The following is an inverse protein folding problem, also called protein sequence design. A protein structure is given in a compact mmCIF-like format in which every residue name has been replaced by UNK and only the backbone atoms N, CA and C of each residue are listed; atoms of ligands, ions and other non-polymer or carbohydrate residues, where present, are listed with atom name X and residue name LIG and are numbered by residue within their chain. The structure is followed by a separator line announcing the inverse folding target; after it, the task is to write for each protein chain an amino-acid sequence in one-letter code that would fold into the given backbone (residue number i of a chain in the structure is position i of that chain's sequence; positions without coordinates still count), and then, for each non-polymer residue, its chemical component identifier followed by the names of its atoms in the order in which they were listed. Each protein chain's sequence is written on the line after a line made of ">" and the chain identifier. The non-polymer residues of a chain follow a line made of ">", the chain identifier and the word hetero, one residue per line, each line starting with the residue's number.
data_IF_220325308514
#
_entry.id   IF_220325308514
#
_cell.length_a   1.000
_cell.length_b   1.000
_cell.length_c   1.000
_cell.angle_alpha   90.00
_cell.angle_beta   90.00
_cell.angle_gamma   90.00
#
_symmetry.space_group_name_H-M   'P 1'
#
loop_
_entity.id
_entity.type
_entity.pdbx_description
1 polymer ?
#
# COMPACT_ATOMS: atom_id res chain seq x y z
N UNK A 1 14.03 -2.64 -11.44
CA UNK A 1 13.34 -1.88 -12.31
C UNK A 1 13.59 -1.76 -14.00
N UNK A 2 12.97 -2.49 -15.26
CA UNK A 2 13.51 -1.87 -16.35
C UNK A 2 12.58 -0.95 -17.42
N UNK A 3 13.31 -0.38 -18.18
CA UNK A 3 12.36 0.41 -19.45
C UNK A 3 11.98 -0.89 -20.41
N UNK A 4 10.58 -1.04 -20.67
CA UNK A 4 10.12 -1.90 -21.55
C UNK A 4 9.36 -1.60 -22.75
N UNK A 5 8.80 -0.09 -22.56
CA UNK A 5 8.27 0.66 -24.08
C UNK A 5 8.57 2.10 -24.00
N UNK A 6 8.80 2.70 -24.76
CA UNK A 6 9.37 4.11 -24.67
C UNK A 6 7.93 4.52 -25.96
N UNK A 7 7.81 5.55 -26.19
CA UNK A 7 6.81 6.33 -26.68
C UNK A 7 7.15 7.51 -27.71
N UNK A 8 7.43 7.74 -29.32
CA UNK A 8 7.70 8.87 -29.42
C UNK A 8 6.92 9.53 -30.67
N UNK A 9 6.30 10.43 -30.08
CA UNK A 9 5.66 11.33 -31.36
C UNK A 9 5.53 10.88 -32.78
N UNK A 10 7.12 11.06 -33.50
CA UNK A 10 6.86 10.68 -34.65
C UNK A 10 7.39 9.82 -35.47
N UNK A 11 7.81 8.93 -34.25
CA UNK A 11 8.77 7.34 -34.55
C UNK A 11 7.56 6.58 -34.32
N UNK A 12 7.08 6.30 -32.80
CA UNK A 12 5.96 5.39 -32.49
C UNK A 12 6.16 5.04 -31.53
N UNK A 13 5.56 3.77 -30.68
CA UNK A 13 6.12 3.22 -29.61
C UNK A 13 7.18 1.84 -29.92
N UNK A 14 8.79 1.92 -29.73
CA UNK A 14 9.46 1.38 -29.20
C UNK A 14 9.29 0.24 -27.72
N UNK A 15 9.18 -1.23 -28.33
CA UNK A 15 9.03 -1.89 -26.97
C UNK A 15 11.08 -1.98 -27.11
N UNK A 16 11.60 -2.64 -25.95
CA UNK A 16 13.02 -3.29 -25.82
C UNK A 16 12.08 -4.44 -25.38
N UNK A 17 13.25 -5.34 -26.01
CA UNK A 17 12.82 -7.10 -26.28
C UNK A 17 12.58 -7.14 -24.62
N UNK A 18 12.18 -8.55 -24.24
CA UNK A 18 11.73 -9.38 -23.08
C UNK A 18 12.81 -9.40 -22.39
N UNK A 19 14.30 -8.86 -22.40
CA UNK A 19 15.02 -9.50 -21.66
C UNK A 19 14.91 -8.67 -20.07
N UNK A 20 14.56 -9.59 -19.03
CA UNK A 20 14.28 -9.47 -17.74
C UNK A 20 16.25 -8.42 -17.39
N UNK A 21 16.80 -8.61 -17.36
CA UNK A 21 18.31 -8.21 -17.11
C UNK A 21 18.41 -6.42 -16.84
N UNK A 22 18.35 -5.97 -15.57
CA UNK A 22 18.40 -4.77 -15.71
C UNK A 22 19.30 -3.75 -15.58
N UNK A 23 20.63 -4.27 -15.70
CA UNK A 23 21.88 -3.87 -16.05
C UNK A 23 22.54 -3.96 -17.41
N UNK A 24 22.21 -5.05 -18.31
CA UNK A 24 23.01 -5.15 -19.48
C UNK A 24 22.52 -4.62 -20.57
N UNK A 25 23.37 -3.33 -20.94
CA UNK A 25 23.36 -2.65 -21.99
C UNK A 25 23.45 -3.29 -23.93
N UNK A 26 24.16 -4.57 -23.63
CA UNK A 26 24.05 -5.20 -24.87
C UNK A 26 23.12 -5.79 -25.96
N UNK A 27 22.00 -5.34 -25.27
CA UNK A 27 20.96 -6.59 -25.79
C UNK A 27 19.65 -5.34 -26.76
N UNK A 28 19.86 -4.49 -27.57
CA UNK A 28 19.32 -3.55 -28.62
C UNK A 28 19.67 -3.87 -29.55
N UNK A 29 18.53 -3.26 -30.59
CA UNK A 29 18.31 -3.06 -31.92
C UNK A 29 18.94 -1.49 -32.85
N UNK A 30 19.72 -1.63 -33.22
CA UNK A 30 20.90 -0.38 -34.00
C UNK A 30 20.03 0.59 -34.53
N UNK A 31 18.97 0.75 -34.65
CA UNK A 31 18.46 1.72 -35.57
C UNK A 31 18.23 3.18 -34.67
N UNK A 32 18.89 4.39 -35.43
CA UNK A 32 19.24 5.12 -34.99
C UNK A 32 18.17 6.56 -35.96
N UNK A 33 17.13 6.72 -35.52
CA UNK A 33 16.75 7.76 -36.53
C UNK A 33 16.80 9.20 -35.67
N UNK A 34 17.08 10.49 -36.70
CA UNK A 34 17.46 11.27 -36.44
C UNK A 34 16.32 11.94 -35.18
N UNK A 35 15.21 11.76 -35.09
CA UNK A 35 14.14 11.94 -33.66
C UNK A 35 14.19 11.48 -32.74
N UNK A 36 14.92 10.28 -32.84
CA UNK A 36 15.23 9.38 -31.83
C UNK A 36 16.75 10.03 -30.71
N UNK A 37 17.13 10.74 -31.48
CA UNK A 37 18.88 11.03 -30.90
C UNK A 37 18.08 12.08 -29.67
N UNK A 38 17.60 13.07 -30.16
CA UNK A 38 16.48 13.80 -29.13
C UNK A 38 16.42 13.16 -28.20
N UNK A 39 15.38 12.49 -28.14
CA UNK A 39 15.05 11.27 -27.12
C UNK A 39 15.92 10.91 -26.01
N UNK A 40 17.08 10.17 -26.90
CA UNK A 40 17.90 9.46 -26.26
C UNK A 40 18.67 10.50 -25.72
N UNK A 41 19.14 11.98 -25.81
CA UNK A 41 20.42 12.96 -25.62
C UNK A 41 19.18 13.25 -24.04
N UNK A 42 17.91 13.65 -24.12
CA UNK A 42 17.24 13.59 -22.77
C UNK A 42 17.36 12.43 -21.75
N UNK A 43 16.93 10.89 -22.27
CA UNK A 43 16.75 10.23 -21.84
C UNK A 43 18.53 10.33 -20.62
N UNK A 44 19.77 10.21 -21.62
CA UNK A 44 20.84 10.25 -21.14
C UNK A 44 21.22 11.69 -20.21
N UNK A 45 21.24 12.17 -21.04
CA UNK A 45 21.19 14.01 -19.72
C UNK A 45 20.38 14.23 -18.87
N UNK A 46 19.31 13.96 -18.55
CA UNK A 46 18.23 13.78 -17.95
C UNK A 46 18.30 13.19 -16.59
N UNK A 47 19.49 12.73 -16.27
CA UNK A 47 19.88 11.12 -14.99
C UNK A 47 21.54 11.71 -14.75
N UNK A 48 21.55 11.35 -13.46
CA UNK A 48 22.86 11.45 -12.42
C UNK A 48 23.32 10.00 -12.83
N UNK A 49 22.72 8.99 -12.73
CA UNK A 49 22.86 7.37 -12.37
C UNK A 49 24.03 7.48 -13.51
N UNK A 50 24.80 6.23 -13.08
CA UNK A 50 26.41 5.86 -13.63
C UNK A 50 26.44 4.27 -13.67
N UNK A 51 26.03 3.61 -14.91
CA UNK A 51 26.28 2.22 -15.21
C UNK A 51 27.86 2.32 -15.98
N UNK A 52 28.39 0.95 -15.15
CA UNK A 52 29.98 0.69 -15.60
C UNK A 52 29.93 -1.12 -15.50
N UNK A 53 31.40 -1.22 -16.44
CA UNK A 53 31.22 -2.68 -15.77
C UNK A 53 32.37 -2.89 -14.88
N UNK A 54 32.29 -3.32 -14.00
CA UNK A 54 33.41 -3.78 -12.78
C UNK A 54 34.40 -4.76 -13.52
N UNK A 55 35.73 -4.43 -12.34
CA UNK A 55 36.55 -5.70 -13.54
C UNK A 55 36.31 -7.04 -13.31
N UNK A 56 35.26 -7.29 -12.44
CA UNK A 56 34.80 -9.04 -12.49
C UNK A 56 34.24 -9.54 -13.95
N UNK A 57 34.14 -8.05 -15.04
CA UNK A 57 33.05 -7.99 -16.34
C UNK A 57 31.64 -8.12 -16.04
N UNK A 58 31.15 -7.89 -15.04
CA UNK A 58 29.91 -7.96 -14.24
C UNK A 58 29.71 -5.84 -14.53
N UNK A 59 27.98 -5.87 -14.93
CA UNK A 59 26.97 -4.85 -14.98
C UNK A 59 26.68 -4.16 -13.89
N UNK A 60 27.34 -2.91 -13.14
CA UNK A 60 26.75 -2.19 -12.16
C UNK A 60 26.11 -0.93 -12.37
N UNK A 61 25.67 -0.63 -11.75
CA UNK A 61 24.97 0.99 -11.63
C UNK A 61 24.88 1.52 -10.51
N UNK A 62 25.11 2.96 -10.51
CA UNK A 62 25.18 3.48 -9.19
C UNK A 62 23.80 4.68 -9.44
N UNK A 63 23.01 5.29 -8.76
CA UNK A 63 21.91 6.11 -8.24
C UNK A 63 20.24 5.72 -8.26
N UNK A 64 19.70 6.16 -8.51
CA UNK A 64 18.23 5.97 -8.03
C UNK A 64 17.51 4.70 -8.84
N UNK A 65 16.98 3.87 -8.55
CA UNK A 65 16.14 2.89 -9.53
C UNK A 65 15.91 2.61 -10.91
N UNK A 66 14.94 4.20 -10.52
CA UNK A 66 14.45 4.61 -11.72
C UNK A 66 15.36 5.13 -12.92
N UNK A 67 16.35 5.97 -12.45
CA UNK A 67 17.45 6.58 -12.92
C UNK A 67 18.08 5.31 -13.61
N UNK A 68 18.59 4.67 -12.68
CA UNK A 68 19.62 3.65 -13.96
C UNK A 68 18.73 2.66 -14.59
N UNK A 69 17.20 2.55 -14.64
CA UNK A 69 16.76 1.75 -15.60
C UNK A 69 16.63 2.84 -16.77
N UNK A 70 16.46 3.55 -16.60
CA UNK A 70 16.80 4.95 -18.32
C UNK A 70 18.01 4.68 -18.40
N UNK A 71 19.32 4.92 -17.64
CA UNK A 71 20.91 4.96 -18.43
C UNK A 71 21.10 3.60 -18.93
N UNK A 72 20.12 2.62 -18.28
CA UNK A 72 20.57 1.05 -19.18
C UNK A 72 19.94 1.19 -20.27
N UNK A 73 18.80 1.86 -20.59
CA UNK A 73 18.12 1.77 -21.62
C UNK A 73 18.86 2.77 -22.49
N UNK A 74 19.20 3.69 -22.45
CA UNK A 74 19.87 4.65 -23.33
C UNK A 74 21.29 4.21 -23.60
N UNK A 75 22.27 3.73 -23.00
CA UNK A 75 23.43 2.60 -23.20
C UNK A 75 22.80 1.39 -24.06
N UNK A 76 21.98 1.09 -23.91
CA UNK A 76 21.63 0.11 -25.35
C UNK A 76 21.52 0.74 -26.74
N UNK A 77 21.55 1.79 -27.02
CA UNK A 77 21.91 2.38 -28.43
C UNK A 77 23.06 2.84 -28.12
N UNK A 78 24.11 2.52 -27.24
CA UNK A 78 25.37 3.18 -27.39
C UNK A 78 25.09 5.04 -27.06
N UNK A 79 24.31 4.98 -26.18
CA UNK A 79 24.17 6.36 -25.67
C UNK A 79 23.80 6.80 -24.21
N UNK A 80 25.38 6.54 -23.60
CA UNK A 80 25.25 6.70 -22.94
C UNK A 80 25.99 7.31 -22.02
N UNK A 81 25.64 7.96 -20.66
CA UNK A 81 26.18 9.63 -20.37
C UNK A 81 27.63 9.92 -20.55
N UNK A 82 28.45 9.14 -19.93
CA UNK A 82 30.06 8.91 -20.29
C UNK A 82 30.62 9.51 -21.56
N UNK A 83 30.03 9.09 -22.75
CA UNK A 83 30.24 9.48 -24.05
C UNK A 83 30.01 10.95 -24.47
N UNK A 84 28.96 11.83 -23.83
CA UNK A 84 29.08 13.23 -24.09
C UNK A 84 29.97 14.42 -22.64
N UNK A 85 29.99 13.15 -21.51
CA UNK A 85 30.83 14.12 -19.91
C UNK A 85 32.10 13.71 -20.00
N UNK A 86 32.38 12.62 -20.62
CA UNK A 86 34.07 11.86 -20.16
C UNK A 86 34.88 12.21 -21.27
N UNK A 87 35.94 12.56 -21.16
CA UNK A 87 37.15 12.77 -21.96
C UNK A 87 37.36 13.84 -22.12
N UNK A 88 38.93 14.04 -22.93
CA UNK A 88 39.51 15.39 -23.02
C UNK A 88 38.78 16.76 -23.78
N UNK A 89 37.74 16.38 -24.50
CA UNK A 89 36.84 17.53 -25.10
C UNK A 89 35.11 17.19 -24.66
N UNK A 90 34.67 17.57 -23.21
CA UNK A 90 33.39 17.05 -23.25
C UNK A 90 32.47 18.40 -23.84
N UNK A 91 31.55 17.35 -24.63
CA UNK A 91 30.32 18.13 -25.95
C UNK A 91 29.76 19.17 -24.57
N UNK A 92 28.99 18.35 -23.82
CA UNK A 92 28.31 18.86 -22.58
C UNK A 92 28.81 18.93 -21.36
N UNK A 93 29.03 19.93 -20.59
CA UNK A 93 29.49 21.00 -19.65
C UNK A 93 27.87 20.78 -19.18
N UNK A 94 27.99 20.55 -17.36
CA UNK A 94 26.89 20.82 -16.18
C UNK A 94 26.98 21.60 -15.79
N UNK A 95 25.85 23.02 -15.68
CA UNK A 95 26.20 24.45 -15.34
C UNK A 95 25.17 24.35 -14.19
N UNK A 96 24.15 23.63 -13.83
CA UNK A 96 23.21 23.75 -13.14
C UNK A 96 22.39 22.14 -13.00
N UNK A 97 21.84 21.90 -11.80
CA UNK A 97 20.99 20.61 -11.60
C UNK A 97 19.66 21.12 -10.45
N UNK A 98 18.58 20.79 -10.93
CA UNK A 98 17.39 21.36 -9.89
C UNK A 98 17.00 19.48 -9.81
N UNK A 99 16.90 19.17 -8.87
CA UNK A 99 16.58 18.01 -7.75
C UNK A 99 15.37 17.83 -8.07
N UNK A 100 14.65 16.69 -7.92
CA UNK A 100 13.66 16.15 -8.23
C UNK A 100 12.72 16.81 -7.06
N UNK A 101 11.72 17.41 -7.05
CA UNK A 101 10.62 17.99 -5.70
C UNK A 101 9.31 17.07 -6.15
N UNK A 102 8.90 16.82 -5.21
CA UNK A 102 7.67 16.24 -4.62
C UNK A 102 6.35 17.36 -5.57
N UNK A 103 6.53 18.76 -5.20
CA UNK A 103 5.41 19.60 -5.58
C UNK A 103 5.38 19.95 -7.09
N UNK A 104 6.38 19.80 -7.98
CA UNK A 104 6.28 20.12 -9.50
C UNK A 104 6.77 18.66 -10.34
N UNK A 105 7.28 17.39 -9.39
CA UNK A 105 7.39 16.30 -9.88
C UNK A 105 7.60 15.62 -11.17
N UNK A 106 8.93 16.79 -10.84
CA UNK A 106 9.96 16.59 -12.12
C UNK A 106 11.29 17.39 -11.94
N UNK A 107 12.38 16.68 -12.41
CA UNK A 107 14.12 16.55 -12.33
C UNK A 107 14.45 16.96 -13.29
N UNK A 108 15.04 18.53 -13.41
CA UNK A 108 15.70 19.00 -14.42
C UNK A 108 17.37 18.91 -14.73
N UNK A 109 17.72 18.99 -15.69
CA UNK A 109 19.40 19.45 -16.04
C UNK A 109 19.73 20.30 -16.55
N UNK A 110 20.21 21.51 -16.33
CA UNK A 110 21.11 22.28 -17.45
C UNK A 110 22.39 22.20 -17.34
N UNK A 111 22.52 22.13 -19.20
CA UNK A 111 23.94 21.67 -19.65
C UNK A 111 24.11 22.65 -20.87
N UNK A 112 25.40 23.01 -20.82
CA UNK A 112 25.86 23.62 -22.01
C UNK A 112 27.24 23.45 -22.73
N UNK A 113 26.34 23.19 -24.12
CA UNK A 113 27.64 22.50 -25.31
C UNK A 113 28.47 24.07 -25.98
N UNK A 114 29.62 23.65 -25.79
CA UNK A 114 30.24 24.70 -27.09
C UNK A 114 30.61 24.15 -27.84
N UNK A 115 29.91 25.19 -29.01
CA UNK A 115 30.00 24.67 -30.28
C UNK A 115 30.13 25.85 -31.49
N UNK A 116 30.88 25.68 -31.79
CA UNK A 116 31.34 27.07 -32.78
C UNK A 116 32.00 28.25 -32.03
N UNK A 117 32.08 27.95 -31.08
CA UNK A 117 32.57 29.60 -30.18
C UNK A 117 31.09 30.27 -29.57
N UNK A 118 30.32 29.47 -29.58
CA UNK A 118 28.94 30.15 -29.02
C UNK A 118 28.75 29.14 -28.13
N UNK A 119 28.13 29.57 -26.94
CA UNK A 119 27.67 28.42 -25.87
C UNK A 119 26.52 28.44 -25.69
N UNK A 120 25.98 27.24 -26.64
CA UNK A 120 24.11 27.07 -26.76
C UNK A 120 23.93 25.90 -24.69
N UNK A 121 22.96 26.82 -24.48
CA UNK A 121 22.38 26.05 -23.04
C UNK A 121 21.27 25.53 -23.55
N UNK A 122 20.63 24.18 -22.83
CA UNK A 122 20.60 23.24 -23.37
C UNK A 122 19.35 22.78 -21.65
N UNK A 123 18.30 22.53 -21.75
CA UNK A 123 17.51 22.26 -20.43
C UNK A 123 16.95 20.69 -21.04
N UNK A 124 17.38 19.65 -19.64
CA UNK A 124 17.02 18.32 -20.20
C UNK A 124 16.08 18.09 -18.87
N UNK A 125 14.70 17.72 -19.09
CA UNK A 125 13.61 17.25 -18.05
C UNK A 125 13.06 16.03 -18.15
N UNK A 126 12.73 15.83 -16.60
CA UNK A 126 11.95 14.12 -17.07
C UNK A 126 11.10 14.46 -15.12
N UNK A 127 9.56 13.75 -15.88
CA UNK A 127 8.99 14.29 -14.47
C UNK A 127 7.49 14.01 -15.19
N UNK A 128 6.71 14.10 -14.23
CA UNK A 128 5.05 13.32 -14.23
C UNK A 128 4.73 14.25 -15.76
N UNK A 129 3.36 13.66 -16.21
CA UNK A 129 2.70 14.19 -17.42
C UNK A 129 1.80 14.73 -16.87
N UNK A 130 1.29 15.78 -17.05
CA UNK A 130 0.03 16.39 -16.77
C UNK A 130 -1.02 16.59 -17.48
N UNK A 131 -0.62 16.69 -19.21
CA UNK A 131 -0.75 17.58 -20.21
C UNK A 131 -1.23 16.48 -21.33
N UNK A 132 -0.75 14.80 -21.70
CA UNK A 132 -0.80 14.46 -22.80
C UNK A 132 -1.70 13.09 -22.78
N UNK A 133 -3.15 13.25 -22.62
CA UNK A 133 -4.03 12.02 -21.96
C UNK A 133 -3.86 10.63 -23.16
N UNK A 134 -3.88 10.87 -24.34
CA UNK A 134 -4.15 9.43 -25.15
C UNK A 134 -3.26 8.20 -25.28
N UNK A 135 -2.21 8.92 -25.78
CA UNK A 135 -1.13 7.79 -25.44
C UNK A 135 -0.38 7.18 -24.12
N UNK A 136 -0.74 7.57 -22.79
CA UNK A 136 -0.62 7.52 -21.73
C UNK A 136 -1.64 6.24 -21.10
N UNK A 137 -2.81 6.15 -22.00
CA UNK A 137 -3.88 5.07 -21.27
C UNK A 137 -3.29 3.79 -22.30
N UNK A 138 -2.38 3.87 -23.02
CA UNK A 138 -2.08 2.32 -23.61
C UNK A 138 -0.71 1.59 -22.97
N UNK A 139 0.08 2.71 -22.43
CA UNK A 139 1.34 2.79 -21.25
C UNK A 139 0.54 1.89 -19.96
N UNK A 140 -0.38 2.86 -19.44
CA UNK A 140 -0.94 2.73 -18.52
C UNK A 140 -1.52 1.38 -18.16
N UNK A 141 -2.18 1.20 -19.21
CA UNK A 141 -2.90 -0.42 -19.03
C UNK A 141 -2.23 -1.60 -19.12
N UNK A 142 -0.95 -1.30 -19.27
CA UNK A 142 0.44 -2.07 -18.79
C UNK A 142 0.97 -2.11 -17.65
N UNK A 143 0.12 -1.20 -16.56
CA UNK A 143 0.72 -1.20 -15.12
C UNK A 143 2.39 -0.35 -15.00
N UNK A 144 2.73 -0.02 -16.23
CA UNK A 144 3.77 0.73 -16.18
C UNK A 144 4.10 1.91 -15.45
N UNK A 145 4.87 2.45 -14.83
CA UNK A 145 5.10 3.61 -14.29
C UNK A 145 5.88 4.27 -15.50
N UNK A 146 4.88 5.68 -15.90
CA UNK A 146 5.01 6.72 -17.04
C UNK A 146 6.22 7.81 -16.84
N UNK A 147 7.31 8.59 -17.00
CA UNK A 147 7.19 9.60 -17.44
C UNK A 147 7.63 10.31 -18.37
N UNK A 148 7.62 11.19 -18.42
CA UNK A 148 7.90 12.35 -19.56
C UNK A 148 8.91 13.04 -19.74
N UNK A 149 9.60 12.77 -21.19
CA UNK A 149 10.94 13.32 -21.03
C UNK A 149 10.75 14.54 -22.59
N UNK A 150 11.48 15.78 -21.78
CA UNK A 150 11.39 17.24 -22.25
C UNK A 150 12.45 17.90 -22.55
N UNK A 151 12.57 18.76 -23.14
CA UNK A 151 13.91 19.68 -23.69
C UNK A 151 13.42 21.15 -23.88
N UNK A 152 14.33 21.92 -23.54
CA UNK A 152 13.77 23.01 -23.61
C UNK A 152 15.72 23.91 -24.84
N UNK A 153 15.94 24.60 -25.68
CA UNK A 153 17.31 24.88 -25.92
C UNK A 153 16.94 26.60 -25.73
N UNK A 154 17.69 27.11 -25.17
CA UNK A 154 18.09 28.52 -25.09
C UNK A 154 18.65 29.72 -26.07
N UNK A 155 18.06 30.40 -26.68
CA UNK A 155 19.30 31.21 -27.37
C UNK A 155 20.15 32.06 -26.66
N UNK A 156 21.53 32.21 -27.22
CA UNK A 156 22.37 32.79 -27.07
C UNK A 156 22.12 34.70 -26.47
N UNK A 157 20.72 35.26 -26.23
CA UNK A 157 20.42 36.35 -26.54
C UNK A 157 19.88 36.36 -24.87
N UNK A 158 19.85 35.43 -24.25
CA UNK A 158 18.96 35.09 -22.98
C UNK A 158 19.89 35.46 -21.64
N UNK A 159 19.93 36.57 -21.49
CA UNK A 159 20.59 37.37 -20.01
C UNK A 159 20.05 36.62 -19.49
N UNK A 160 19.31 35.98 -18.88
CA UNK A 160 19.01 35.17 -17.75
C UNK A 160 19.86 34.75 -17.27
N UNK A 161 21.13 33.92 -17.67
CA UNK A 161 22.10 32.68 -17.26
C UNK A 161 23.54 33.48 -17.05
N UNK A 162 23.65 34.96 -17.52
CA UNK A 162 24.68 34.73 -16.51
C UNK A 162 24.52 35.32 -15.28
N UNK A 163 24.49 34.64 -13.93
CA UNK A 163 24.71 35.30 -13.07
C UNK A 163 24.41 34.21 -11.74
N UNK A 164 24.72 33.77 -11.05
CA UNK A 164 25.03 32.49 -9.98
C UNK A 164 23.12 32.01 -9.32
N UNK A 165 22.63 32.52 -9.62
CA UNK A 165 20.94 31.95 -9.04
C UNK A 165 20.55 31.87 -10.51
N UNK A 166 20.37 30.44 -10.77
CA UNK A 166 19.25 30.02 -11.49
C UNK A 166 17.81 29.54 -10.83
N UNK A 167 16.65 30.62 -11.41
CA UNK A 167 15.74 30.32 -10.55
C UNK A 167 14.74 29.07 -11.35
N UNK A 168 14.36 27.85 -10.53
CA UNK A 168 13.79 27.03 -11.21
C UNK A 168 12.68 27.31 -12.06
N UNK A 169 12.06 28.21 -11.41
CA UNK A 169 10.46 28.72 -11.86
C UNK A 169 10.78 29.37 -13.76
N UNK A 170 11.66 29.83 -13.64
CA UNK A 170 12.25 30.86 -15.34
C UNK A 170 12.71 29.67 -16.26
N UNK A 171 13.63 28.88 -15.48
CA UNK A 171 14.51 27.92 -16.58
C UNK A 171 13.35 26.80 -17.10
N UNK A 172 12.43 26.46 -16.29
CA UNK A 172 11.72 25.08 -16.38
C UNK A 172 10.09 25.59 -17.13
N UNK A 173 10.13 26.94 -17.73
CA UNK A 173 8.86 27.09 -18.41
C UNK A 173 8.85 27.00 -20.05
N UNK A 174 8.04 26.74 -20.58
CA UNK A 174 7.99 25.93 -22.62
C UNK A 174 8.89 25.13 -22.47
N UNK A 175 8.65 23.87 -22.10
CA UNK A 175 9.01 22.68 -22.07
C UNK A 175 9.40 22.17 -23.40
N UNK A 176 9.77 21.82 -24.59
CA UNK A 176 9.08 20.55 -25.49
C UNK A 176 9.06 19.61 -25.11
N UNK A 177 7.99 18.84 -25.25
CA UNK A 177 7.65 17.78 -24.74
C UNK A 177 8.56 16.54 -26.44
N UNK A 178 9.15 15.61 -25.51
CA UNK A 178 9.60 14.85 -26.55
C UNK A 178 8.92 13.30 -26.65
N UNK A 179 8.86 12.76 -25.67
CA UNK A 179 7.93 11.69 -25.66
C UNK A 179 7.80 10.56 -24.45
N UNK A 180 7.66 9.74 -23.85
CA UNK A 180 7.24 9.11 -22.49
C UNK A 180 7.94 7.96 -22.50
N UNK A 181 8.66 7.42 -21.50
CA UNK A 181 9.20 5.77 -21.07
C UNK A 181 8.11 5.34 -19.94
N UNK A 182 7.88 4.07 -20.30
CA UNK A 182 7.45 3.35 -19.38
C UNK A 182 8.06 2.19 -19.10
N UNK A 183 8.80 2.28 -17.77
CA UNK A 183 9.59 1.54 -16.48
C UNK A 183 8.82 0.71 -16.07
N UNK A 184 9.42 -0.81 -16.38
CA UNK A 184 8.60 -1.78 -15.34
C UNK A 184 9.12 -1.64 -14.40
N UNK A 185 8.18 -1.84 -12.93
CA UNK A 185 8.58 -2.07 -11.72
C UNK A 185 8.18 -3.77 -11.35
N UNK A 186 9.24 -4.61 -10.73
CA UNK A 186 8.87 -6.08 -10.74
C UNK A 186 8.08 -5.78 -9.49
N UNK A 187 7.26 -7.30 -9.03
CA UNK A 187 7.13 -7.11 -7.41
C UNK A 187 7.68 -7.60 -6.84
N UNK A 188 8.01 -6.91 -5.79
CA UNK A 188 8.95 -7.71 -4.53
C UNK A 188 8.55 -8.76 -4.48
N UNK A 189 9.60 -10.08 -4.26
CA UNK A 189 10.00 -11.24 -4.47
C UNK A 189 8.78 -11.68 -3.22
N UNK A 190 8.95 -10.99 -1.95
CA UNK A 190 7.78 -11.35 -0.75
C UNK A 190 6.25 -11.52 -1.18
N UNK A 191 6.02 -10.89 -2.31
CA UNK A 191 4.91 -9.91 -2.51
C UNK A 191 4.08 -11.44 -3.58
N UNK A 192 4.95 -12.03 -4.70
CA UNK A 192 4.50 -13.10 -5.06
C UNK A 192 3.65 -13.97 -4.68
N UNK A 193 4.16 -14.76 -3.77
CA UNK A 193 3.36 -15.80 -3.22
C UNK A 193 1.95 -15.41 -2.84
N UNK A 194 1.63 -14.13 -1.93
CA UNK A 194 0.40 -13.30 -1.71
C UNK A 194 -0.23 -13.26 -2.90
N UNK A 195 -0.10 -13.03 -4.08
CA UNK A 195 -0.98 -12.56 -5.35
C UNK A 195 -1.50 -13.71 -5.92
N UNK A 196 -1.66 -14.94 -5.68
CA UNK A 196 -2.16 -16.11 -5.85
C UNK A 196 -3.14 -16.35 -4.36
N UNK A 197 -3.20 -15.89 -3.65
CA UNK A 197 -4.10 -15.74 -2.64
C UNK A 197 -4.97 -14.62 -2.85
N UNK A 198 -5.83 -14.67 -3.12
CA UNK A 198 -7.21 -13.25 -3.54
C UNK A 198 -7.68 -13.07 -2.00
N UNK A 199 -7.81 -12.15 -1.76
CA UNK A 199 -8.25 -11.57 -0.22
C UNK A 199 -9.71 -11.81 0.72
N UNK A 200 -10.38 -12.11 -0.54
CA UNK A 200 -11.57 -13.19 -0.03
C UNK A 200 -11.15 -15.10 -0.21
N UNK A 201 -10.83 -15.17 0.64
CA UNK A 201 -10.72 -16.61 0.59
C UNK A 201 -12.06 -17.30 1.02
N UNK A 202 -12.42 -18.57 0.57
CA UNK A 202 -13.70 -18.62 1.03
C UNK A 202 -13.42 -19.23 2.29
N UNK A 203 -12.17 -19.65 3.26
CA UNK A 203 -12.22 -19.59 4.65
C UNK A 203 -12.68 -18.49 5.67
N UNK A 204 -12.14 -17.68 5.11
CA UNK A 204 -12.76 -15.86 5.34
C UNK A 204 -14.05 -15.39 5.27
N UNK A 205 -14.41 -16.09 4.15
CA UNK A 205 -15.89 -16.27 3.85
C UNK A 205 -16.94 -16.53 4.92
N UNK A 206 -16.18 -17.89 5.13
CA UNK A 206 -16.90 -19.16 6.10
C UNK A 206 -16.39 -19.04 7.45
N UNK A 207 -15.64 -17.85 7.97
CA UNK A 207 -15.48 -17.92 8.89
C UNK A 207 -16.29 -16.22 9.41
N UNK A 208 -16.03 -15.31 8.71
CA UNK A 208 -17.30 -14.27 8.70
C UNK A 208 -18.57 -14.68 9.17
N UNK A 209 -19.09 -15.90 8.24
CA UNK A 209 -20.47 -15.85 8.19
C UNK A 209 -20.40 -16.68 9.63
N UNK A 210 -19.83 -18.41 10.08
CA UNK A 210 -20.05 -18.39 10.83
C UNK A 210 -19.82 -17.76 12.65
N UNK A 211 -19.45 -16.77 12.75
CA UNK A 211 -19.30 -15.98 13.82
C UNK A 211 -19.87 -14.59 14.23
N UNK A 212 -20.36 -14.69 12.90
CA UNK A 212 -21.19 -13.16 12.40
C UNK A 212 -23.18 -14.39 12.80
N UNK A 213 -23.15 -15.27 12.54
CA UNK A 213 -24.29 -16.37 13.16
C UNK A 213 -24.42 -15.92 14.16
N UNK A 214 -23.53 -17.11 14.66
CA UNK A 214 -23.01 -17.05 16.26
C UNK A 214 -23.29 -16.09 17.72
N UNK A 215 -22.45 -14.65 17.12
CA UNK A 215 -23.00 -13.35 17.64
C UNK A 215 -23.99 -13.22 17.67
N UNK A 216 -24.83 -12.75 16.57
CA UNK A 216 -26.02 -12.52 16.63
C UNK A 216 -27.37 -13.38 17.12
N UNK A 217 -26.98 -15.43 17.67
CA UNK A 217 -27.23 -15.85 18.31
C UNK A 217 -27.42 -15.04 19.58
N UNK A 218 -26.25 -14.87 20.48
CA UNK A 218 -25.82 -14.42 21.45
C UNK A 218 -27.02 -13.52 21.91
N UNK A 219 -26.57 -12.37 20.76
CA UNK A 219 -27.31 -11.01 21.06
C UNK A 219 -28.25 -10.90 21.45
N UNK A 220 -29.37 -11.94 20.30
CA UNK A 220 -30.54 -11.95 20.61
C UNK A 220 -31.32 -12.81 21.88
N UNK A 221 -30.25 -13.52 22.02
CA UNK A 221 -30.89 -14.51 23.48
C UNK A 221 -30.63 -13.93 24.24
N UNK A 222 -29.64 -12.83 24.87
CA UNK A 222 -29.55 -12.04 25.99
C UNK A 222 -30.26 -10.95 25.80
N UNK A 223 -30.99 -10.39 24.41
CA UNK A 223 -32.01 -9.66 24.91
C UNK A 223 -33.40 -10.00 25.12
N UNK A 224 -33.71 -11.32 24.59
CA UNK A 224 -34.88 -12.24 25.42
C UNK A 224 -34.85 -12.64 26.40
N UNK A 225 -33.82 -12.83 26.76
CA UNK A 225 -33.36 -13.30 28.39
C UNK A 225 -33.67 -12.32 29.39
N UNK A 226 -33.39 -10.99 29.19
CA UNK A 226 -33.49 -10.22 29.68
C UNK A 226 -35.02 -9.05 29.72
N UNK A 227 -35.94 -9.33 28.76
CA UNK A 227 -37.07 -9.26 28.55
C UNK A 227 -38.06 -10.36 29.14
N UNK A 228 -37.79 -11.06 28.66
CA UNK A 228 -38.80 -12.12 29.03
C UNK A 228 -38.71 -13.37 30.19
N UNK A 229 -37.03 -13.52 30.34
CA UNK A 229 -36.60 -14.16 32.00
C UNK A 229 -36.53 -13.37 32.64
N UNK A 230 -36.08 -12.03 33.05
CA UNK A 230 -36.21 -11.02 34.25
C UNK A 230 -37.07 -10.23 34.11
N UNK A 231 -37.61 -9.78 32.92
CA UNK A 231 -38.53 -8.75 32.80
C UNK A 231 -40.07 -8.94 33.39
N UNK A 232 -41.70 -7.62 33.36
CA UNK A 232 -42.63 -7.91 33.53
C UNK A 232 -43.22 -8.06 31.90
N UNK A 233 -42.91 -8.12 31.08
CA UNK A 233 -43.29 -8.62 29.94
C UNK A 233 -43.95 -7.08 28.98
N UNK A 234 -43.60 -6.71 30.09
CA UNK A 234 -44.19 -4.91 29.49
C UNK A 234 -43.16 -4.08 28.52
N UNK A 235 -43.81 -3.85 27.13
CA UNK A 235 -42.74 -3.26 26.16
C UNK A 235 -43.40 -1.64 26.22
N UNK A 236 -44.04 -0.97 27.12
CA UNK A 236 -44.24 0.07 27.30
C UNK A 236 -44.89 0.76 25.82
N UNK A 237 -45.11 2.03 25.91
CA UNK A 237 -45.47 2.72 24.15
C UNK A 237 -44.13 3.60 24.22
N UNK A 238 -43.89 3.93 23.06
CA UNK A 238 -42.81 5.09 22.39
C UNK A 238 -41.40 5.20 23.14
N UNK A 239 -41.16 4.07 23.60
CA UNK A 239 -39.82 3.91 24.03
C UNK A 239 -38.65 4.42 23.43
N UNK A 240 -38.91 4.75 21.70
CA UNK A 240 -37.80 5.10 20.77
C UNK A 240 -37.99 6.83 20.81
N UNK A 241 -38.36 7.31 21.38
CA UNK A 241 -38.87 8.78 21.51
C UNK A 241 -38.32 9.63 22.76
N UNK A 242 -38.56 9.23 23.90
CA UNK A 242 -38.54 9.85 24.87
C UNK A 242 -38.06 8.57 26.09
N UNK A 243 -37.45 9.09 27.43
CA UNK A 243 -36.92 7.72 28.29
C UNK A 243 -38.40 7.94 29.42
N UNK A 244 -39.04 6.82 29.85
CA UNK A 244 -40.31 6.58 30.53
C UNK A 244 -39.69 5.23 31.76
N UNK A 245 -40.40 5.83 32.74
CA UNK A 245 -39.99 4.74 34.04
C UNK A 245 -41.07 3.19 33.31
N UNK A 246 -41.97 3.73 32.27
CA UNK A 246 -41.96 2.05 31.76
C UNK A 246 -41.54 1.67 30.63
N UNK A 247 -40.74 2.30 30.17
CA UNK A 247 -39.84 1.54 29.25
C UNK A 247 -38.07 1.46 29.94
N UNK A 248 -38.13 1.69 31.17
CA UNK A 248 -37.00 0.73 31.43
C UNK A 248 -36.42 -0.22 31.59
N UNK A 249 -37.45 -1.56 31.61
CA UNK A 249 -37.04 -2.63 30.95
C UNK A 249 -36.44 -2.99 29.48
N UNK A 250 -36.91 -2.24 28.31
CA UNK A 250 -36.28 -2.05 27.19
C UNK A 250 -34.80 -1.54 26.99
N UNK A 251 -34.75 -0.36 27.68
CA UNK A 251 -34.13 0.31 27.54
C UNK A 251 -32.52 -0.82 28.75
N UNK A 252 -32.91 -1.42 29.52
CA UNK A 252 -32.25 -2.49 30.20
C UNK A 252 -31.57 -3.60 29.24
N UNK A 253 -33.09 -4.33 28.14
CA UNK A 253 -32.76 -5.11 27.50
C UNK A 253 -31.28 -4.83 26.04
N UNK A 254 -31.79 -3.60 25.82
CA UNK A 254 -30.62 -2.38 24.40
C UNK A 254 -29.38 -2.74 25.06
N UNK A 255 -29.08 -2.24 26.55
CA UNK A 255 -28.24 -2.06 27.57
C UNK A 255 -27.32 -3.47 27.50
N UNK A 256 -28.16 -4.27 28.06
CA UNK A 256 -27.43 -5.53 27.74
C UNK A 256 -26.62 -6.32 26.98
N UNK A 257 -27.61 -6.09 25.70
CA UNK A 257 -27.21 -6.17 24.34
C UNK A 257 -26.11 -5.64 23.72
N UNK A 258 -26.24 -4.21 24.07
CA UNK A 258 -25.02 -3.43 23.65
C UNK A 258 -23.72 -3.97 24.44
N UNK A 259 -23.49 -4.16 25.46
CA UNK A 259 -22.71 -5.00 26.22
C UNK A 259 -22.29 -6.44 25.79
N UNK A 260 -22.84 -7.00 25.55
CA UNK A 260 -22.36 -8.46 24.85
C UNK A 260 -22.06 -8.33 23.82
N UNK A 261 -22.69 -7.38 22.59
CA UNK A 261 -22.12 -7.12 20.79
C UNK A 261 -20.62 -6.52 21.31
N UNK A 262 -20.44 -5.80 22.35
CA UNK A 262 -19.14 -4.97 22.40
C UNK A 262 -18.22 -5.94 22.92
N UNK A 263 -18.17 -6.69 23.58
CA UNK A 263 -17.30 -7.42 24.41
C UNK A 263 -16.93 -8.57 23.26
N UNK A 264 -17.97 -9.04 22.69
CA UNK A 264 -17.95 -10.25 21.57
C UNK A 264 -17.08 -9.93 20.33
N UNK A 265 -17.18 -8.90 20.15
CA UNK A 265 -16.69 -7.99 18.98
C UNK A 265 -15.02 -7.50 19.55
N UNK A 266 -14.71 -7.42 20.68
CA UNK A 266 -13.48 -7.18 21.12
C UNK A 266 -12.69 -8.55 21.24
N UNK A 267 -13.51 -9.43 21.80
CA UNK A 267 -12.80 -11.03 22.17
C UNK A 267 -12.42 -11.23 20.72
N UNK A 268 -13.47 -11.45 19.39
CA UNK A 268 -13.15 -11.45 18.14
C UNK A 268 -12.30 -10.97 17.41
N UNK A 269 -11.43 -9.54 17.86
CA UNK A 269 -10.85 -8.62 17.17
C UNK A 269 -9.14 -9.57 17.78
N UNK A 270 -9.21 -10.30 18.78
CA UNK A 270 -8.04 -11.07 19.57
C UNK A 270 -7.79 -12.68 18.93
N UNK A 271 -8.77 -13.17 18.47
CA UNK A 271 -8.98 -14.68 17.64
C UNK A 271 -8.71 -14.47 16.44
N UNK A 272 -8.63 -13.39 15.46
CA UNK A 272 -8.52 -12.45 14.17
C UNK A 272 -6.86 -12.58 14.08
N UNK A 273 -6.20 -12.58 15.51
CA UNK A 273 -4.54 -12.38 15.05
C UNK A 273 -4.22 -13.11 14.38
N UNK A 274 -4.54 -14.42 14.37
CA UNK A 274 -4.04 -15.68 13.37
C UNK A 274 -5.30 -16.46 12.67
N UNK A 275 -5.64 -16.29 11.33
CA UNK A 275 -6.63 -16.86 10.26
C UNK A 275 -6.82 -18.64 10.59
N UNK A 276 -5.39 -18.94 10.83
CA UNK A 276 -5.55 -20.15 11.16
C UNK A 276 -5.21 -21.30 12.28
N UNK A 277 -5.48 -20.41 13.32
CA UNK A 277 -4.62 -20.78 14.08
C UNK A 277 -5.66 -20.32 15.87
N UNK A 278 -6.11 -21.01 16.66
CA UNK A 278 -6.58 -20.71 17.95
C UNK A 278 -5.94 -19.44 18.38
N UNK A 279 -6.73 -18.39 19.43
CA UNK A 279 -5.88 -17.60 20.34
C UNK A 279 -4.97 -18.37 21.16
N UNK A 280 -5.92 -19.03 21.98
CA UNK A 280 -5.61 -20.13 22.97
C UNK A 280 -4.00 -20.71 22.80
N UNK A 281 -3.69 -21.09 21.59
CA UNK A 281 -2.63 -21.70 20.86
C UNK A 281 -2.16 -21.22 19.41
N UNK A 282 -1.11 -20.25 19.55
CA UNK A 282 -0.78 -19.58 18.54
C UNK A 282 0.51 -20.23 18.01
N UNK A 283 1.21 -20.40 19.43
CA UNK A 283 2.67 -21.29 19.39
C UNK A 283 2.48 -22.55 19.17
N UNK A 284 2.47 -23.40 18.54
CA UNK A 284 2.42 -24.85 19.52
C UNK A 284 3.90 -25.43 19.50
N UNK A 285 5.02 -24.99 19.00
CA UNK A 285 6.13 -25.29 19.66
C UNK A 285 6.87 -25.09 21.21
N UNK A 286 5.42 -24.35 21.71
CA UNK A 286 6.23 -24.08 23.08
C UNK A 286 6.02 -24.84 24.54
N UNK A 287 6.81 -24.82 25.64
CA UNK A 287 6.08 -25.74 26.94
C UNK A 287 5.27 -25.18 27.64
N UNK A 288 4.93 -23.86 27.69
CA UNK A 288 3.98 -23.09 28.62
C UNK A 288 2.67 -23.39 27.71
N UNK A 289 1.83 -24.11 28.24
CA UNK A 289 0.50 -24.55 27.76
C UNK A 289 -0.61 -23.19 28.15
N UNK A 290 -0.67 -22.74 29.62
CA UNK A 290 -1.74 -22.31 29.80
C UNK A 290 -1.26 -20.35 30.02
N UNK A 291 0.24 -20.15 30.53
CA UNK A 291 0.31 -18.84 30.16
C UNK A 291 0.79 -18.10 29.14
N UNK A 292 1.24 -18.57 28.19
CA UNK A 292 1.67 -18.60 26.77
C UNK A 292 0.82 -17.48 25.75
N UNK A 293 -0.38 -17.71 25.90
CA UNK A 293 -1.62 -16.65 25.30
C UNK A 293 -0.96 -14.90 25.80
N UNK A 294 -0.86 -15.47 27.31
CA UNK A 294 -0.77 -13.68 27.97
C UNK A 294 0.20 -13.02 27.18
N UNK A 295 1.25 -13.80 26.83
CA UNK A 295 2.88 -13.34 27.06
C UNK A 295 2.41 -13.09 25.32
N UNK A 296 1.82 -14.08 24.72
CA UNK A 296 2.00 -13.29 23.10
C UNK A 296 0.42 -12.18 22.74
N UNK A 297 0.15 -12.38 23.69
CA UNK A 297 -0.86 -11.09 23.56
C UNK A 297 -0.07 -9.51 23.51
N UNK A 298 0.48 -9.90 25.31
CA UNK A 298 1.30 -8.72 25.64
C UNK A 298 2.44 -8.46 24.69
N UNK A 299 2.64 -9.10 23.86
CA UNK A 299 4.04 -8.83 23.11
C UNK A 299 3.26 -7.69 21.44
N UNK A 300 2.00 -7.46 21.42
CA UNK A 300 1.82 -6.10 20.54
C UNK A 300 0.72 -5.62 21.44
N UNK A 301 1.88 -4.86 22.42
CA UNK A 301 1.13 -3.54 23.51
C UNK A 301 0.11 -2.68 22.41
N UNK A 302 -0.16 -2.73 21.13
CA UNK A 302 -0.90 -1.74 20.71
C UNK A 302 -2.22 -2.27 20.70
N UNK A 303 -2.18 -3.73 20.34
CA UNK A 303 -3.54 -4.55 19.85
C UNK A 303 -4.25 -4.58 21.35
N UNK A 304 -3.14 -5.22 22.67
CA UNK A 304 -3.41 -4.49 23.91
C UNK A 304 -4.63 -3.94 24.13
N UNK A 305 -3.72 -2.90 24.33
CA UNK A 305 -3.85 -1.63 25.10
C UNK A 305 -5.26 -0.90 24.31
N UNK A 306 -5.09 -1.36 22.84
CA UNK A 306 -6.89 -1.09 21.88
C UNK A 306 -7.84 -1.43 22.13
N UNK A 307 -7.61 -3.01 22.74
CA UNK A 307 -8.81 -3.73 22.80
C UNK A 307 -9.17 -3.28 24.56
N UNK A 308 -8.45 -3.48 25.17
CA UNK A 308 -8.30 -2.97 27.34
C UNK A 308 -9.40 -1.40 26.87
N UNK A 309 -9.03 -0.47 26.29
CA UNK A 309 -9.71 0.81 26.15
C UNK A 309 -10.97 0.45 25.67
N UNK A 310 -11.40 -0.37 24.93
CA UNK A 310 -13.11 -0.89 24.18
C UNK A 310 -13.63 -1.40 25.46
N UNK A 311 -12.78 -2.35 26.30
CA UNK A 311 -13.78 -2.42 27.57
C UNK A 311 -13.96 -1.20 28.64
N UNK A 312 -13.18 -0.52 28.82
CA UNK A 312 -13.18 0.31 29.74
C UNK A 312 -14.14 1.57 29.23
N UNK A 313 -14.38 1.70 27.76
CA UNK A 313 -15.46 2.25 27.44
C UNK A 313 -16.68 2.03 27.68
N UNK A 314 -16.84 0.88 27.99
CA UNK A 314 -18.49 0.58 27.86
C UNK A 314 -18.80 0.96 29.50
N UNK A 315 -17.98 1.31 30.00
CA UNK A 315 -18.16 1.51 31.57
C UNK A 315 -18.95 3.21 31.45
N UNK A 316 -18.30 3.59 30.91
CA UNK A 316 -18.96 5.44 30.70
C UNK A 316 -19.78 5.86 30.03
N UNK A 317 -19.81 4.82 28.98
CA UNK A 317 -20.88 4.68 28.00
C UNK A 317 -22.55 4.66 28.94
N UNK A 318 -22.17 3.43 29.66
CA UNK A 318 -23.75 3.17 30.36
C UNK A 318 -24.27 3.77 31.64
N UNK A 319 -23.35 4.60 32.31
CA UNK A 319 -23.13 4.89 33.57
C UNK A 319 -23.76 6.76 33.89
N UNK A 320 -23.22 6.93 32.40
CA UNK A 320 -23.33 8.58 32.40
C UNK A 320 -24.34 9.22 31.94
N UNK A 321 -25.35 9.76 32.76
CA UNK A 321 -27.05 10.02 32.29
C UNK A 321 -27.27 10.46 31.12
N UNK A 322 -26.61 11.53 30.67
CA UNK A 322 -26.78 12.29 29.32
C UNK A 322 -26.68 11.41 27.85
N UNK A 323 -25.78 10.63 28.45
CA UNK A 323 -25.10 9.61 27.21
C UNK A 323 -26.09 8.55 27.44
N UNK A 324 -25.79 7.89 28.03
CA UNK A 324 -26.92 6.64 28.36
C UNK A 324 -28.37 7.24 28.23
N UNK A 325 -29.37 7.97 28.44
CA UNK A 325 -30.83 7.96 28.16
C UNK A 325 -31.37 9.02 27.07
N UNK A 326 -30.53 9.66 26.40
CA UNK A 326 -30.64 10.72 25.61
C UNK A 326 -29.79 10.12 24.08
N UNK A 327 -28.78 9.75 24.11
CA UNK A 327 -27.94 9.10 22.53
C UNK A 327 -27.93 7.81 22.71
N UNK A 328 -27.54 6.84 23.44
CA UNK A 328 -27.93 5.14 23.17
C UNK A 328 -29.15 4.99 23.64
N UNK A 329 -29.88 5.26 24.49
CA UNK A 329 -31.30 5.16 24.97
C UNK A 329 -31.58 3.63 26.08
N UNK A 330 -30.20 3.45 26.66
CA UNK A 330 -29.82 2.37 27.25
C UNK A 330 -30.23 2.81 28.89
N UNK A 331 -30.14 2.08 29.89
CA UNK A 331 -30.27 2.05 31.66
C UNK A 331 -29.22 1.28 31.80
N UNK A 332 -28.54 1.75 33.21
CA UNK A 332 -27.45 1.55 33.89
C UNK A 332 -27.90 -0.27 34.43
N UNK A 333 -27.37 -1.32 34.07
CA UNK A 333 -27.34 -2.37 34.41
C UNK A 333 -26.41 -2.88 36.06
N UNK A 334 -27.08 -3.83 36.64
CA UNK A 334 -26.22 -4.23 37.44
C UNK A 334 -25.77 -5.42 37.95
N UNK A 335 -26.48 -6.35 37.65
CA UNK A 335 -25.42 -8.01 37.92
C UNK A 335 -25.26 -8.39 36.34
N UNK A 336 -26.04 -7.93 35.52
CA UNK A 336 -26.08 -8.61 34.54
C UNK A 336 -24.65 -8.53 33.64
N UNK A 337 -23.97 -6.93 34.26
CA UNK A 337 -22.45 -6.75 33.65
C UNK A 337 -21.15 -8.27 34.05
N UNK A 338 -21.97 -9.08 35.06
CA UNK A 338 -21.28 -10.10 36.03
C UNK A 338 -22.03 -11.57 35.34
N UNK A 339 -22.66 -11.81 34.70
CA UNK A 339 -23.44 -13.24 33.92
C UNK A 339 -22.47 -13.18 32.29
N UNK A 340 -21.71 -12.34 32.37
CA UNK A 340 -20.09 -13.40 31.12
C UNK A 340 -19.84 -14.80 31.71
N UNK A 341 -19.67 -14.80 33.00
CA UNK A 341 -19.21 -16.01 33.69
C UNK A 341 -20.36 -17.22 33.53
N UNK A 342 -21.23 -16.80 33.68
CA UNK A 342 -22.23 -18.62 33.36
C UNK A 342 -22.91 -18.59 32.30
N UNK A 343 -22.45 -17.82 31.12
CA UNK A 343 -22.24 -18.01 29.84
C UNK A 343 -20.96 -18.36 28.94
N UNK A 344 -19.90 -18.21 29.72
CA UNK A 344 -18.70 -18.52 29.37
C UNK A 344 -18.29 -20.49 29.70
N UNK A 345 -18.78 -20.31 31.41
CA UNK A 345 -18.28 -21.64 31.50
C UNK A 345 -19.39 -23.00 30.96
N UNK A 346 -20.39 -22.07 30.39
CA UNK A 346 -21.19 -22.89 29.27
C UNK A 346 -20.80 -23.13 27.62
N UNK A 347 -19.92 -22.02 27.08
CA UNK A 347 -18.76 -21.97 26.01
C UNK A 347 -17.57 -22.83 26.66
N UNK A 348 -16.93 -23.03 27.53
CA UNK A 348 -15.53 -24.17 27.55
C UNK A 348 -16.03 -25.11 28.07
N UNK A 349 -17.79 -25.81 28.15
CA UNK A 349 -17.63 -27.20 28.16
C UNK A 349 -18.42 -27.45 26.73
N UNK A 350 -19.27 -26.85 25.88
CA UNK A 350 -19.65 -26.36 24.46
C UNK A 350 -18.63 -25.97 23.85
N UNK A 351 -17.49 -26.75 23.28
CA UNK A 351 -16.89 -26.26 21.70
C UNK A 351 -17.03 -27.70 21.12
N UNK A 352 -18.00 -28.24 20.64
CA UNK A 352 -18.22 -29.37 19.72
C UNK A 352 -18.04 -28.53 17.93
N UNK A 353 -18.54 -27.51 17.82
CA UNK A 353 -18.07 -26.33 16.60
C UNK A 353 -17.07 -26.03 16.32
N UNK A 354 -16.06 -25.74 17.46
CA UNK A 354 -14.47 -25.61 16.75
C UNK A 354 -13.73 -27.15 16.93
N UNK A 355 -14.23 -28.55 17.65
CA UNK A 355 -13.64 -29.23 17.39
C UNK A 355 -14.17 -29.95 16.18
N UNK A 356 -15.16 -29.75 15.26
CA UNK A 356 -15.71 -29.49 14.13
C UNK A 356 -14.82 -29.33 13.17
N UNK A 357 -14.86 -27.44 13.38
CA UNK A 357 -13.96 -26.71 12.18
C UNK A 357 -12.82 -26.72 12.30
N UNK A 358 -12.37 -26.85 13.60
CA UNK A 358 -11.08 -26.88 13.58
C UNK A 358 -10.85 -28.86 13.10
N UNK A 359 -11.54 -29.58 13.02
CA UNK A 359 -11.64 -31.51 12.44
C UNK A 359 -11.69 -31.18 11.19
N UNK A 360 -12.05 -30.07 10.51
CA UNK A 360 -12.45 -29.46 9.14
C UNK A 360 -11.46 -28.75 8.40
N UNK A 361 -10.97 -28.13 9.33
CA UNK A 361 -9.52 -27.20 8.97
C UNK A 361 -8.49 -28.10 9.42
N UNK A 362 -8.27 -29.40 9.50
CA UNK A 362 -7.32 -30.52 9.48
C UNK A 362 -7.55 -31.30 8.52
N UNK A 363 -8.94 -31.74 8.12
CA UNK A 363 -9.26 -32.78 7.47
C UNK A 363 -8.96 -32.70 5.65
N UNK A 364 -8.91 -31.17 5.52
CA UNK A 364 -8.56 -31.13 3.75
C UNK A 364 -9.59 -31.00 3.18
N UNK A 365 -10.32 -29.88 2.84
CA UNK A 365 -11.15 -29.89 1.32
C UNK A 365 -10.47 -29.34 0.42
N UNK A 366 -8.53 -29.12 0.41
CA UNK A 366 -7.73 -29.02 -0.31
C UNK A 366 -6.36 -29.96 0.20
N UNK A 367 -5.85 -30.72 -0.50
CA UNK A 367 -4.99 -31.48 -0.14
C UNK A 367 -3.19 -30.80 0.39
N UNK A 368 -2.87 -31.28 0.78
CA UNK A 368 -1.54 -30.86 1.09
C UNK A 368 -0.90 -29.81 0.31
N UNK A 369 0.06 -28.63 0.71
CA UNK A 369 0.69 -28.02 0.51
C UNK A 369 1.75 -28.65 0.29
N UNK A 370 2.42 -29.08 -1.03
CA UNK A 370 3.84 -29.79 -0.82
C UNK A 370 4.61 -28.56 0.06
N UNK A 371 5.98 -29.12 0.93
CA UNK A 371 6.98 -28.08 1.56
C UNK A 371 8.09 -28.32 0.36
N UNK A 372 8.15 -27.59 -0.23
CA UNK A 372 9.65 -27.60 -1.25
C UNK A 372 10.70 -26.29 0.38
N UNK A 373 11.19 -27.41 0.65
CA UNK A 373 12.37 -27.19 0.92
C UNK A 373 13.19 -26.99 -0.49
N UNK A 374 14.19 -25.83 -0.68
CA UNK A 374 14.97 -25.51 -1.48
C UNK A 374 15.38 -24.28 -1.90
#
# INVERSE_FOLDING_TARGET
>A
MVVRKSWVPALGTYSVGSSNEPFNPALGDELLCPELEDFLNVASMANLAHVYLSEENEWHARGEPTEIAIEVFASRFDWNRGRWTKGSKPTWQQKAEFPFDSAVKKMSLLDSTPANGEEKNMLFSKGAVDTILRNMGELASLCLRILALAQRSFDPSTQVLEGMDYRRDEVEKNLQFLGLVGIYDPPRPETAGALKQGIFTWEVVIDILAYGLWTSALCLSSFSLAMWGFGDDNLGRGCNRQYSKECELVFRACATTFVCLTWFALFLTWEMVNMRRSFFRMQPKSKKYLTKWAYDVWRNQFLFWSIHAGFITVIPILYIPIINDVVFKHTGITWECLSPSHGTEASERHLPMRGWLASLRCKGITGPLQKQED
#
